data_IF_301346462808
#
_entry.id   IF_301346462808
#
_cell.length_a   1.000
_cell.length_b   1.000
_cell.length_c   1.000
_cell.angle_alpha   90.00
_cell.angle_beta   90.00
_cell.angle_gamma   90.00
#
_symmetry.space_group_name_H-M   'P 1'
#
loop_
_entity.id
_entity.type
_entity.pdbx_description
1 polymer ?
#
# COMPACT_ATOMS: atom_id res chain seq x y z
N UNK A 1 18.11 25.75 -7.65
CA UNK A 1 17.73 24.58 -6.50
C UNK A 1 17.86 22.52 -6.78
N UNK A 2 18.82 22.25 -6.37
CA UNK A 2 19.34 21.42 -7.70
C UNK A 2 18.92 19.64 -7.59
N UNK A 3 18.55 19.00 -9.03
CA UNK A 3 17.33 18.02 -9.04
C UNK A 3 18.23 16.75 -8.50
N UNK A 4 19.41 17.00 -7.92
CA UNK A 4 20.41 16.26 -7.18
C UNK A 4 20.32 15.77 -5.82
N UNK A 5 19.58 17.23 -4.95
CA UNK A 5 19.45 16.80 -3.78
C UNK A 5 17.79 16.42 -3.64
N UNK A 6 17.06 16.80 -4.35
CA UNK A 6 15.87 15.78 -4.35
C UNK A 6 16.14 14.49 -4.25
N UNK A 7 16.77 13.70 -5.20
CA UNK A 7 17.10 11.99 -5.57
C UNK A 7 18.01 11.99 -3.92
N UNK A 8 18.58 12.47 -3.51
CA UNK A 8 19.59 12.44 -2.25
C UNK A 8 18.14 12.26 -0.80
N UNK A 9 17.28 12.81 -1.03
CA UNK A 9 16.36 12.89 0.27
C UNK A 9 15.81 11.47 -0.50
N UNK A 10 14.91 11.49 -1.35
CA UNK A 10 14.46 10.45 -2.00
C UNK A 10 15.17 8.85 -1.32
N UNK A 11 16.45 8.84 -1.60
CA UNK A 11 17.36 7.72 -1.19
C UNK A 11 17.00 7.26 0.31
N UNK A 12 17.18 8.78 1.06
CA UNK A 12 17.30 9.02 2.38
C UNK A 12 16.14 8.13 3.02
N UNK A 13 14.76 8.73 2.76
CA UNK A 13 13.31 8.06 2.87
C UNK A 13 13.21 6.74 2.54
N UNK A 14 13.74 6.16 1.69
CA UNK A 14 13.82 4.56 1.05
C UNK A 14 14.29 3.92 2.21
N UNK A 15 15.50 4.36 2.35
CA UNK A 15 16.87 3.80 3.35
C UNK A 15 15.99 3.65 4.64
N UNK A 16 15.58 5.11 5.30
CA UNK A 16 14.88 4.91 6.96
C UNK A 16 13.52 3.61 7.17
N UNK A 17 12.92 3.64 5.41
CA UNK A 17 12.08 3.03 5.63
C UNK A 17 11.74 1.70 5.40
N UNK A 18 13.32 0.93 4.63
CA UNK A 18 13.93 -0.19 4.43
C UNK A 18 14.13 -0.67 6.27
N UNK A 19 14.96 0.66 6.58
CA UNK A 19 15.21 0.03 8.16
C UNK A 19 13.83 -0.37 8.87
N UNK A 20 12.90 0.84 8.78
CA UNK A 20 11.62 0.60 9.78
C UNK A 20 10.69 -0.70 9.55
N UNK A 21 10.82 -1.05 8.47
CA UNK A 21 10.35 -2.57 7.69
C UNK A 21 11.02 -3.47 8.00
N UNK A 22 12.49 -3.37 8.27
CA UNK A 22 13.32 -4.54 9.08
C UNK A 22 13.44 -4.95 10.26
N UNK A 23 13.38 -3.84 11.27
CA UNK A 23 12.65 -3.67 12.82
C UNK A 23 11.46 -4.11 12.88
N UNK A 24 10.62 -3.74 12.03
CA UNK A 24 9.29 -4.34 12.34
C UNK A 24 8.75 -6.09 12.06
N UNK A 25 9.96 -6.17 10.57
CA UNK A 25 9.62 -7.60 10.50
C UNK A 25 10.78 -8.19 11.90
N UNK A 26 11.35 -8.29 12.41
CA UNK A 26 12.43 -8.60 13.26
C UNK A 26 11.66 -8.82 14.57
N UNK A 27 10.61 -8.01 15.18
CA UNK A 27 9.53 -7.50 16.18
C UNK A 27 8.67 -8.75 15.98
N UNK A 28 8.10 -9.07 14.85
CA UNK A 28 6.89 -9.56 14.39
C UNK A 28 7.50 -10.97 14.27
N UNK A 29 8.26 -11.20 13.62
CA UNK A 29 9.05 -12.46 13.94
C UNK A 29 9.49 -13.15 15.30
N UNK A 30 10.02 -12.13 16.39
CA UNK A 30 10.22 -12.31 17.91
C UNK A 30 8.64 -12.87 18.49
N UNK A 31 7.93 -12.19 17.90
CA UNK A 31 6.78 -12.59 18.27
C UNK A 31 6.27 -13.79 17.84
N UNK A 32 6.58 -13.87 17.11
CA UNK A 32 5.59 -15.23 16.08
C UNK A 32 6.67 -16.34 16.56
N UNK A 33 7.98 -16.48 17.06
CA UNK A 33 8.71 -16.90 17.81
C UNK A 33 8.21 -17.89 18.74
N UNK A 34 7.84 -16.55 19.76
CA UNK A 34 7.88 -16.73 21.11
C UNK A 34 6.58 -17.72 21.24
N UNK A 35 5.79 -17.69 20.66
CA UNK A 35 4.19 -18.41 20.18
C UNK A 35 4.84 -19.88 20.38
N UNK A 36 4.50 -20.62 21.32
CA UNK A 36 5.25 -21.69 21.60
C UNK A 36 4.18 -22.51 21.32
N UNK A 37 2.92 -22.70 20.61
CA UNK A 37 1.47 -23.51 20.23
C UNK A 37 2.11 -23.90 18.67
N UNK A 38 2.86 -23.43 18.05
CA UNK A 38 2.79 -23.30 16.54
C UNK A 38 3.54 -24.79 16.10
N UNK A 39 3.44 -25.92 15.26
CA UNK A 39 3.92 -26.78 14.68
C UNK A 39 5.04 -26.22 13.76
N UNK A 40 6.24 -26.81 13.78
CA UNK A 40 7.78 -26.56 13.11
C UNK A 40 7.51 -26.05 11.57
N UNK A 41 6.46 -26.21 11.11
CA UNK A 41 6.15 -26.43 9.94
C UNK A 41 5.05 -25.73 9.36
N UNK A 42 4.09 -24.80 10.58
CA UNK A 42 3.78 -23.16 10.21
C UNK A 42 4.58 -22.45 10.71
N UNK A 43 5.44 -22.41 11.50
CA UNK A 43 6.26 -21.48 11.80
C UNK A 43 7.07 -21.05 10.51
N UNK A 44 7.62 -21.99 9.97
CA UNK A 44 8.60 -21.79 8.92
C UNK A 44 7.27 -20.62 7.55
N UNK A 45 6.25 -21.76 7.58
CA UNK A 45 5.16 -20.75 6.30
C UNK A 45 4.94 -19.31 6.98
N UNK A 46 4.72 -19.08 8.35
CA UNK A 46 4.78 -17.60 8.55
C UNK A 46 6.00 -16.92 8.52
N UNK A 47 6.83 -17.22 8.28
CA UNK A 47 8.53 -16.77 8.22
C UNK A 47 8.20 -15.96 7.20
N UNK A 48 8.27 -16.82 6.14
CA UNK A 48 7.81 -16.49 4.58
C UNK A 48 6.87 -15.52 4.13
N UNK A 49 5.90 -15.96 4.25
CA UNK A 49 4.56 -14.99 4.32
C UNK A 49 4.87 -13.29 4.84
N UNK A 50 5.52 -13.40 5.72
CA UNK A 50 6.29 -12.20 6.50
C UNK A 50 7.23 -11.85 5.91
N UNK A 51 8.30 -12.46 5.46
CA UNK A 51 9.04 -11.98 4.49
C UNK A 51 8.37 -11.47 3.15
N UNK A 52 7.73 -12.15 2.23
CA UNK A 52 7.29 -12.19 1.37
C UNK A 52 6.28 -10.81 1.34
N UNK A 53 5.16 -10.48 2.60
CA UNK A 53 5.14 -8.93 2.78
C UNK A 53 5.58 -8.23 3.24
N UNK A 54 7.16 -8.60 3.56
CA UNK A 54 7.76 -6.93 3.94
C UNK A 54 8.38 -7.30 2.51
N UNK A 55 9.02 -7.48 1.87
CA UNK A 55 9.35 -6.92 -0.17
C UNK A 55 8.67 -6.81 -0.66
N UNK A 56 7.07 -7.24 -0.44
CA UNK A 56 5.89 -6.77 -1.29
C UNK A 56 5.25 -5.75 -0.47
N UNK A 57 5.63 -5.15 0.56
CA UNK A 57 4.91 -3.67 0.64
C UNK A 57 5.25 -2.38 0.24
N UNK A 58 6.68 -2.55 -0.68
CA UNK A 58 6.65 -1.44 -0.95
C UNK A 58 6.23 -0.95 -2.72
N UNK A 59 5.40 -2.71 -3.11
CA UNK A 59 4.50 -2.95 -4.19
C UNK A 59 3.29 -2.32 -3.92
N UNK A 60 2.79 -3.54 -2.91
CA UNK A 60 1.49 -3.55 -2.34
C UNK A 60 0.99 -2.12 -2.08
N UNK A 61 1.97 -1.33 -1.34
CA UNK A 61 1.31 0.58 -1.19
C UNK A 61 0.97 1.11 -2.42
N UNK A 62 1.77 1.68 -3.21
CA UNK A 62 2.14 1.92 -4.53
C UNK A 62 0.42 0.91 -5.47
N UNK A 63 0.32 0.11 -5.24
CA UNK A 63 -0.78 -0.92 -5.77
C UNK A 63 -2.40 -0.09 -5.30
N UNK A 64 -2.18 -0.61 -3.79
CA UNK A 64 -3.60 -0.11 -2.94
C UNK A 64 -3.77 1.46 -3.51
N UNK A 65 -3.22 2.02 -3.59
CA UNK A 65 -2.76 3.58 -4.29
C UNK A 65 -3.42 4.18 -5.29
N UNK A 66 -2.98 3.47 -6.12
CA UNK A 66 -3.79 3.22 -7.72
C UNK A 66 -4.96 2.47 -7.33
N UNK A 67 -5.26 1.37 -6.90
CA UNK A 67 -6.67 1.12 -6.90
C UNK A 67 -7.59 2.26 -6.01
N UNK A 68 -7.00 2.66 -5.46
CA UNK A 68 -8.41 3.47 -4.33
C UNK A 68 -8.33 4.94 -5.47
N UNK A 69 -7.71 4.98 -6.06
CA UNK A 69 -7.22 6.62 -7.19
C UNK A 69 -8.22 5.92 -7.82
N UNK A 70 -7.82 4.75 -8.57
CA UNK A 70 -8.93 4.20 -9.91
C UNK A 70 -10.33 4.23 -9.33
N UNK A 71 -10.76 3.86 -8.08
CA UNK A 71 -12.05 3.71 -7.20
C UNK A 71 -12.36 5.15 -7.55
N UNK A 72 -12.39 6.10 -6.59
CA UNK A 72 -12.62 7.64 -6.70
C UNK A 72 -12.58 8.05 -7.89
N UNK A 73 -12.06 8.01 -9.20
CA UNK A 73 -11.99 8.29 -10.58
C UNK A 73 -13.70 7.43 -10.86
N UNK A 74 -13.60 6.31 -11.07
CA UNK A 74 -14.37 5.58 -11.52
C UNK A 74 -16.29 6.32 -11.04
N UNK A 75 -16.34 6.95 -9.57
CA UNK A 75 -17.42 7.20 -9.03
C UNK A 75 -17.55 8.75 -9.15
N UNK A 76 -16.70 8.73 -9.78
CA UNK A 76 -17.26 10.96 -10.08
C UNK A 76 -17.59 10.82 -11.49
N UNK A 77 -17.12 9.92 -12.43
CA UNK A 77 -17.72 9.78 -14.01
C UNK A 77 -19.03 9.64 -13.86
N UNK A 78 -19.82 8.48 -12.95
CA UNK A 78 -21.01 8.02 -12.97
C UNK A 78 -21.54 9.56 -12.55
N UNK A 79 -21.56 9.88 -11.26
CA UNK A 79 -22.14 11.60 -10.96
C UNK A 79 -21.98 12.24 -11.53
N UNK A 80 -20.99 13.14 -12.50
CA UNK A 80 -20.63 13.35 -13.09
C UNK A 80 -21.87 13.59 -14.32
N UNK A 81 -22.18 12.38 -15.10
CA UNK A 81 -23.20 11.37 -15.93
C UNK A 81 -24.66 11.69 -15.60
N UNK A 82 -24.71 11.81 -13.99
CA UNK A 82 -26.28 11.81 -13.28
C UNK A 82 -26.50 12.66 -13.56
N UNK A 83 -25.93 14.27 -12.89
CA UNK A 83 -26.05 15.66 -12.97
C UNK A 83 -25.82 16.46 -14.31
N UNK A 84 -25.07 15.84 -15.47
CA UNK A 84 -25.77 16.33 -16.44
C UNK A 84 -26.84 15.82 -17.40
N UNK A 85 -27.56 14.48 -17.13
CA UNK A 85 -28.86 13.69 -17.80
C UNK A 85 -29.80 14.71 -16.81
N UNK A 86 -29.52 15.14 -15.88
CA UNK A 86 -30.37 15.98 -14.98
C UNK A 86 -30.44 17.38 -15.43
N UNK A 87 -29.49 17.81 -15.35
CA UNK A 87 -29.63 18.78 -16.25
C UNK A 87 -30.27 19.07 -17.72
N UNK A 88 -30.31 17.97 -18.42
CA UNK A 88 -30.57 18.35 -19.76
C UNK A 88 -32.08 18.35 -19.84
N UNK A 89 -32.64 16.95 -18.94
CA UNK A 89 -34.35 16.73 -19.21
C UNK A 89 -35.04 17.62 -18.37
N UNK A 90 -34.24 19.32 -18.03
CA UNK A 90 -34.95 19.91 -17.20
C UNK A 90 -35.14 21.35 -18.33
N UNK A 91 -34.00 21.21 -19.28
CA UNK A 91 -34.14 22.00 -20.40
C UNK A 91 -34.90 22.01 -21.69
N UNK A 92 -35.64 20.79 -21.68
CA UNK A 92 -36.67 20.10 -22.78
C UNK A 92 -37.99 20.45 -22.45
N UNK A 93 -37.99 20.71 -21.19
CA UNK A 93 -39.21 21.20 -20.79
C UNK A 93 -39.60 22.57 -20.84
#
# INVERSE_FOLDING_TARGET
>A
MDIREHNILFYIVILIYLIMSYCFFTSWLELFLQDKEMNAVERSFSIVILVVATILWPIIVPFAYLELLRFHKKHKESIDRLMNESTSNIGDR
#
